data_IF_933227122778
#
_entry.id   IF_933227122778
#
_cell.length_a   1.000
_cell.length_b   1.000
_cell.length_c   1.000
_cell.angle_alpha   90.00
_cell.angle_beta   90.00
_cell.angle_gamma   90.00
#
_symmetry.space_group_name_H-M   'P 1'
#
loop_
_entity.id
_entity.type
_entity.pdbx_description
1 polymer ?
#
# COMPACT_ATOMS: atom_id res chain seq x y z
N UNK A 1 19.67 36.91 -10.54
CA UNK A 1 18.24 37.59 -10.34
C UNK A 1 18.09 37.05 -11.90
N UNK A 2 17.26 35.58 -11.57
CA UNK A 2 16.66 35.62 -13.22
C UNK A 2 15.79 36.60 -14.02
N UNK A 3 16.27 37.12 -15.36
CA UNK A 3 15.34 37.93 -15.79
C UNK A 3 13.82 37.36 -16.04
N UNK A 4 13.01 38.32 -15.77
CA UNK A 4 11.66 37.37 -15.81
C UNK A 4 11.66 37.34 -17.81
N UNK A 5 12.19 37.67 -18.45
CA UNK A 5 12.06 37.34 -19.77
C UNK A 5 13.28 36.20 -20.43
N UNK A 6 13.58 35.60 -19.89
CA UNK A 6 14.92 34.44 -19.28
C UNK A 6 13.47 33.27 -19.48
N UNK A 7 13.39 33.29 -18.39
CA UNK A 7 11.68 32.25 -17.86
C UNK A 7 10.47 32.25 -18.52
N UNK A 8 9.62 33.43 -19.19
CA UNK A 8 9.21 33.30 -20.52
C UNK A 8 9.66 32.68 -21.80
N UNK A 9 10.71 32.95 -21.99
CA UNK A 9 11.57 32.48 -23.28
C UNK A 9 11.70 30.19 -23.09
N UNK A 10 11.95 30.31 -22.00
CA UNK A 10 12.76 28.70 -21.07
C UNK A 10 11.42 28.16 -21.64
N UNK A 11 10.00 28.98 -20.90
CA UNK A 11 8.97 28.52 -20.80
C UNK A 11 8.20 27.97 -22.50
N UNK A 12 8.03 28.79 -23.34
CA UNK A 12 8.07 29.01 -24.62
C UNK A 12 8.77 27.82 -25.13
N UNK A 13 10.30 27.91 -25.29
CA UNK A 13 10.84 26.65 -25.62
C UNK A 13 10.68 25.41 -25.04
N UNK A 14 10.52 24.93 -24.19
CA UNK A 14 10.31 24.00 -23.30
C UNK A 14 8.59 23.55 -24.04
N UNK A 15 7.54 24.23 -24.06
CA UNK A 15 6.18 24.11 -24.53
C UNK A 15 6.21 23.70 -25.67
N UNK A 16 6.51 24.15 -26.82
CA UNK A 16 7.25 23.81 -27.82
C UNK A 16 7.64 22.76 -28.46
N UNK A 17 8.81 22.23 -27.20
CA UNK A 17 9.67 20.93 -27.56
C UNK A 17 8.54 20.15 -27.31
N UNK A 18 8.00 20.00 -26.46
CA UNK A 18 6.63 18.85 -25.71
C UNK A 18 5.66 18.77 -26.54
N UNK A 19 5.11 19.84 -27.30
CA UNK A 19 3.74 19.78 -28.61
C UNK A 19 4.91 19.05 -29.54
N UNK A 20 5.67 19.42 -30.10
CA UNK A 20 6.49 18.70 -31.27
C UNK A 20 7.28 17.38 -30.70
N UNK A 21 7.01 16.82 -29.60
CA UNK A 21 7.10 15.21 -29.31
C UNK A 21 5.87 14.31 -29.38
N UNK A 22 4.74 15.57 -29.06
CA UNK A 22 3.44 14.97 -28.58
C UNK A 22 3.07 14.61 -30.13
N UNK A 23 3.14 15.89 -30.96
CA UNK A 23 2.80 15.95 -32.66
C UNK A 23 3.54 14.24 -33.06
N UNK A 24 4.85 14.29 -32.83
CA UNK A 24 5.73 13.36 -34.05
C UNK A 24 5.09 12.27 -33.50
N UNK A 25 4.60 11.96 -31.94
CA UNK A 25 4.32 10.04 -31.65
C UNK A 25 2.97 9.85 -31.91
N UNK A 26 2.04 11.09 -31.98
CA UNK A 26 0.66 10.98 -32.69
C UNK A 26 0.82 10.61 -33.80
N UNK A 27 1.37 11.07 -34.71
CA UNK A 27 1.78 10.91 -35.65
C UNK A 27 2.20 9.61 -36.29
N UNK A 28 3.16 8.88 -35.29
CA UNK A 28 3.82 7.52 -35.21
C UNK A 28 2.66 6.61 -35.29
N UNK A 29 1.88 6.81 -33.87
CA UNK A 29 0.70 6.05 -33.46
C UNK A 29 -0.50 5.63 -34.87
N UNK A 30 -0.72 7.16 -34.92
CA UNK A 30 -1.63 6.86 -36.23
C UNK A 30 -1.46 6.26 -37.61
N UNK A 31 -0.35 6.46 -37.79
CA UNK A 31 0.22 5.70 -38.81
C UNK A 31 0.07 4.14 -38.62
N UNK A 32 0.55 3.68 -37.58
CA UNK A 32 0.08 2.40 -37.04
C UNK A 32 -1.39 2.13 -36.94
N UNK A 33 -1.74 2.82 -36.51
CA UNK A 33 -3.73 2.21 -36.25
C UNK A 33 -4.40 2.59 -38.13
N UNK A 34 -3.54 3.73 -39.07
CA UNK A 34 -4.24 3.05 -40.12
C UNK A 34 -3.83 1.85 -40.78
N UNK A 35 -2.17 1.93 -40.63
CA UNK A 35 -1.84 0.38 -41.21
C UNK A 35 -2.99 -1.24 -40.48
N UNK A 36 -3.30 -0.76 -39.22
CA UNK A 36 -4.13 -1.65 -38.76
C UNK A 36 -5.87 -2.05 -39.38
N UNK A 37 -5.73 -0.37 -39.45
CA UNK A 37 -7.63 -0.60 -40.15
C UNK A 37 -7.47 -0.92 -42.08
N UNK A 38 -6.31 -1.09 -42.25
CA UNK A 38 -6.06 -1.34 -44.09
C UNK A 38 -5.74 -2.70 -43.60
N UNK A 39 -5.26 -3.07 -42.48
CA UNK A 39 -5.01 -4.96 -42.40
C UNK A 39 -6.73 -5.67 -42.46
N UNK A 40 -7.49 -4.89 -41.38
CA UNK A 40 -8.79 -5.49 -41.33
C UNK A 40 -9.47 -5.63 -42.26
N UNK A 41 -9.12 -4.04 -42.98
CA UNK A 41 -10.09 -4.97 -44.87
C UNK A 41 -9.77 -5.52 -45.37
N UNK A 42 -8.30 -6.06 -45.31
CA UNK A 42 -7.70 -7.08 -46.56
C UNK A 42 -7.97 -8.56 -45.58
N UNK A 43 -8.14 -8.87 -44.34
CA UNK A 43 -8.08 -10.19 -44.20
C UNK A 43 -9.18 -10.02 -43.03
N UNK A 44 -9.79 -11.67 -42.94
CA UNK A 44 -10.93 -11.98 -41.74
C UNK A 44 -10.27 -12.13 -40.38
N UNK A 45 -8.85 -11.80 -39.66
CA UNK A 45 -8.42 -12.57 -38.94
C UNK A 45 -9.08 -11.82 -37.86
N UNK A 46 -9.82 -11.99 -37.55
CA UNK A 46 -10.66 -10.67 -35.97
C UNK A 46 -9.76 -10.92 -34.83
N UNK A 47 -9.08 -11.32 -34.25
CA UNK A 47 -8.24 -12.29 -33.88
C UNK A 47 -6.95 -11.53 -33.42
N UNK A 48 -6.48 -11.12 -34.69
CA UNK A 48 -5.02 -11.02 -34.60
C UNK A 48 -5.21 -9.07 -34.29
N UNK A 49 -6.38 -8.41 -35.53
CA UNK A 49 -6.59 -7.24 -35.49
C UNK A 49 -6.85 -7.02 -33.57
N UNK A 50 -7.75 -7.84 -33.36
CA UNK A 50 -7.86 -7.19 -31.55
C UNK A 50 -6.93 -7.24 -30.77
N UNK A 51 -6.08 -8.07 -31.08
CA UNK A 51 -4.59 -8.34 -30.14
C UNK A 51 -3.85 -6.80 -30.47
N UNK A 52 -3.71 -6.47 -31.68
CA UNK A 52 -2.73 -5.77 -32.30
C UNK A 52 -3.58 -4.18 -32.26
N UNK A 53 -4.91 -4.10 -32.05
CA UNK A 53 -5.92 -3.07 -31.35
C UNK A 53 -4.95 -2.54 -30.09
N UNK A 54 -5.31 -3.66 -29.20
CA UNK A 54 -4.98 -3.81 -28.12
C UNK A 54 -3.74 -3.33 -27.61
N UNK A 55 -2.71 -3.83 -28.33
CA UNK A 55 -1.22 -3.53 -28.37
C UNK A 55 -0.89 -1.82 -28.31
N UNK A 56 -1.54 -1.42 -29.38
CA UNK A 56 -1.46 0.37 -30.00
C UNK A 56 -2.25 0.85 -28.78
N UNK A 57 -3.02 0.28 -28.50
CA UNK A 57 -4.11 0.87 -27.51
C UNK A 57 -3.25 1.25 -25.70
N UNK A 58 -2.45 -0.18 -25.40
CA UNK A 58 -1.72 -0.03 -24.51
C UNK A 58 -0.46 0.86 -24.60
N UNK A 59 0.29 0.85 -25.94
CA UNK A 59 1.42 1.77 -26.20
C UNK A 59 1.00 3.20 -26.12
N UNK A 60 -0.16 3.93 -26.66
CA UNK A 60 -0.75 5.40 -26.61
C UNK A 60 -1.08 5.29 -25.17
N UNK A 61 -1.40 4.46 -24.26
CA UNK A 61 -1.45 4.94 -22.64
C UNK A 61 -0.29 5.27 -22.12
N UNK A 62 1.01 4.14 -21.92
CA UNK A 62 2.19 4.28 -21.84
C UNK A 62 2.89 5.33 -22.34
N UNK A 63 2.63 5.95 -23.30
CA UNK A 63 3.91 6.89 -24.29
C UNK A 63 3.01 8.14 -23.64
N UNK A 64 1.23 8.26 -23.70
CA UNK A 64 0.83 9.63 -23.13
C UNK A 64 0.84 9.85 -21.37
N UNK A 65 1.01 8.82 -20.54
CA UNK A 65 1.69 8.66 -19.58
C UNK A 65 2.71 9.16 -19.08
N UNK A 66 4.21 8.66 -20.04
CA UNK A 66 5.41 9.19 -20.17
C UNK A 66 5.39 10.58 -20.52
N UNK A 67 5.52 11.23 -21.50
CA UNK A 67 5.09 12.03 -22.10
C UNK A 67 4.59 13.17 -20.97
N UNK A 68 2.90 13.18 -20.31
CA UNK A 68 2.77 14.27 -19.79
C UNK A 68 3.37 14.01 -18.20
N UNK A 69 4.36 13.07 -17.90
CA UNK A 69 5.24 12.64 -16.44
C UNK A 69 6.48 14.07 -16.89
N UNK A 70 7.06 13.29 -18.18
CA UNK A 70 8.38 14.63 -18.55
C UNK A 70 7.55 15.98 -18.65
N UNK A 71 6.80 16.23 -19.35
CA UNK A 71 6.19 17.76 -19.10
C UNK A 71 5.89 18.16 -17.95
N UNK A 72 5.28 17.61 -17.01
CA UNK A 72 4.90 18.13 -15.47
C UNK A 72 6.68 17.87 -14.46
N UNK A 73 7.63 16.85 -14.88
CA UNK A 73 8.85 17.28 -14.30
C UNK A 73 9.51 18.16 -15.00
N UNK A 74 9.68 18.97 -16.42
CA UNK A 74 10.36 20.07 -16.86
C UNK A 74 9.15 21.42 -16.23
N UNK A 75 7.99 21.15 -16.25
CA UNK A 75 7.38 22.41 -15.60
C UNK A 75 7.81 22.54 -14.05
N UNK A 76 7.94 21.39 -13.10
CA UNK A 76 8.79 21.53 -12.19
C UNK A 76 9.82 22.27 -11.92
N UNK A 77 10.41 21.39 -12.92
CA UNK A 77 11.95 22.07 -12.82
C UNK A 77 11.96 23.77 -13.17
N UNK A 78 11.42 24.48 -14.17
CA UNK A 78 11.27 25.62 -14.15
C UNK A 78 10.48 26.50 -13.16
N UNK A 79 9.74 25.65 -12.49
CA UNK A 79 8.37 26.53 -11.20
C UNK A 79 8.53 25.65 -10.09
N UNK A 80 9.50 25.66 -9.36
CA UNK A 80 9.32 24.49 -8.48
C UNK A 80 8.57 25.18 -7.06
N UNK A 81 8.19 26.45 -7.00
CA UNK A 81 7.26 27.02 -5.78
C UNK A 81 5.79 26.53 -6.55
N UNK A 82 5.89 26.39 -7.41
CA UNK A 82 3.84 26.53 -8.19
C UNK A 82 3.60 25.21 -8.41
N UNK A 83 4.28 24.56 -8.59
CA UNK A 83 4.04 23.26 -9.54
C UNK A 83 4.82 22.31 -8.22
N UNK A 84 3.74 21.06 -7.80
CA UNK A 84 3.51 20.24 -7.37
C UNK A 84 5.36 19.56 -7.40
N UNK A 85 6.42 18.78 -6.75
CA UNK A 85 7.22 17.99 -7.08
C UNK A 85 6.30 17.02 -7.98
N UNK A 86 7.20 16.11 -9.41
CA UNK A 86 6.45 15.39 -10.24
C UNK A 86 6.87 14.26 -9.36
N UNK A 87 6.23 12.91 -9.59
CA UNK A 87 6.09 11.67 -9.00
C UNK A 87 6.89 11.23 -9.91
N UNK A 88 8.53 11.28 -9.34
CA UNK A 88 9.68 10.84 -10.49
C UNK A 88 9.27 9.25 -9.92
N UNK A 89 9.34 8.69 -11.00
CA UNK A 89 9.42 6.89 -11.14
C UNK A 89 10.71 6.31 -10.85
N UNK A 90 11.50 7.43 -10.44
CA UNK A 90 12.88 7.14 -9.87
C UNK A 90 12.49 7.57 -8.24
N UNK A 91 12.21 6.34 -7.73
CA UNK A 91 12.45 6.30 -6.27
C UNK A 91 13.35 6.30 -5.96
N UNK A 92 14.44 7.67 -5.36
CA UNK A 92 15.44 7.73 -4.49
C UNK A 92 14.58 7.39 -2.96
N UNK A 93 15.14 6.52 -2.66
CA UNK A 93 15.42 5.42 -1.20
C UNK A 93 14.65 6.54 -0.01
N UNK A 94 13.43 6.62 0.25
CA UNK A 94 12.85 7.00 1.07
C UNK A 94 11.10 7.19 0.95
N UNK A 95 10.66 6.06 1.69
CA UNK A 95 9.22 6.09 2.54
C UNK A 95 7.91 5.95 1.71
N UNK A 96 7.27 5.30 1.58
CA UNK A 96 5.76 5.36 1.18
C UNK A 96 5.65 4.68 0.13
N UNK A 97 6.29 4.51 -1.13
CA UNK A 97 5.82 4.02 -2.38
C UNK A 97 4.80 2.55 -2.63
N UNK A 98 3.75 2.10 -2.54
CA UNK A 98 3.77 0.85 -2.39
C UNK A 98 4.55 -0.34 -3.81
N UNK A 99 5.37 -1.32 -3.66
CA UNK A 99 6.05 -1.81 -4.74
C UNK A 99 4.94 -2.68 -4.94
N UNK A 100 5.00 -2.35 -6.49
CA UNK A 100 3.78 -3.17 -7.59
C UNK A 100 4.85 -4.27 -8.14
N UNK A 101 5.86 -4.24 -8.00
CA UNK A 101 6.88 -5.32 -8.60
C UNK A 101 6.64 -6.49 -8.22
N UNK A 102 5.97 -7.33 -9.25
CA UNK A 102 4.90 -8.34 -8.36
C UNK A 102 6.21 -9.70 -8.82
N UNK A 103 7.26 -9.81 -8.77
CA UNK A 103 8.48 -10.80 -8.72
C UNK A 103 8.26 -11.74 -7.26
N UNK A 104 7.77 -11.40 -6.51
CA UNK A 104 8.56 -11.60 -5.21
C UNK A 104 9.71 -12.58 -4.95
N UNK A 105 10.47 -12.22 -6.05
CA UNK A 105 11.51 -13.82 -6.28
C UNK A 105 12.32 -13.55 -5.09
N UNK A 106 12.87 -14.93 -4.72
CA UNK A 106 14.19 -14.63 -3.78
C UNK A 106 15.40 -13.77 -4.27
N UNK A 107 15.84 -13.80 -5.33
CA UNK A 107 16.60 -13.04 -6.09
C UNK A 107 16.84 -11.88 -5.92
N UNK A 108 15.38 -11.11 -5.90
CA UNK A 108 15.31 -9.47 -5.88
C UNK A 108 16.30 -8.82 -4.50
N UNK A 109 16.83 -7.99 -5.26
CA UNK A 109 17.96 -7.53 -4.03
C UNK A 109 17.07 -5.88 -3.58
N UNK A 110 16.23 -5.54 -4.04
CA UNK A 110 15.64 -4.55 -3.51
C UNK A 110 14.54 -5.42 -2.21
N UNK A 111 13.70 -5.97 -2.91
CA UNK A 111 12.72 -7.55 -1.56
C UNK A 111 13.76 -8.05 -0.52
N UNK A 112 14.94 -8.38 -0.80
CA UNK A 112 15.70 -8.57 0.33
C UNK A 112 16.35 -7.41 1.17
N UNK A 113 16.56 -6.43 0.72
CA UNK A 113 16.76 -5.44 1.92
C UNK A 113 15.28 -4.95 2.67
N UNK A 114 14.42 -5.08 1.78
CA UNK A 114 12.97 -4.63 2.51
C UNK A 114 12.50 -5.57 3.82
N UNK A 115 13.07 -7.05 3.39
CA UNK A 115 13.27 -8.42 4.11
C UNK A 115 13.65 -7.52 5.72
N UNK A 116 15.35 -7.86 4.98
CA UNK A 116 16.13 -7.87 6.36
C UNK A 116 15.87 -6.55 7.18
N UNK A 117 15.64 -5.47 6.78
CA UNK A 117 14.81 -4.71 7.72
C UNK A 117 14.00 -4.78 8.75
N UNK A 118 12.63 -5.61 7.80
CA UNK A 118 11.85 -5.78 8.42
C UNK A 118 11.99 -7.20 9.71
N UNK A 119 13.24 -8.05 9.48
CA UNK A 119 13.59 -8.82 10.47
C UNK A 119 14.33 -8.54 11.29
N UNK A 120 15.11 -7.08 11.13
CA UNK A 120 16.04 -6.64 12.40
C UNK A 120 14.91 -6.02 13.13
N UNK A 121 13.73 -5.86 12.72
CA UNK A 121 12.51 -4.98 13.24
C UNK A 121 11.44 -6.11 14.36
N UNK A 122 11.96 -7.27 14.20
CA UNK A 122 10.91 -8.46 14.50
C UNK A 122 10.91 -8.76 15.92
N UNK A 123 10.24 -8.79 17.19
CA UNK A 123 9.75 -9.17 18.01
C UNK A 123 10.18 -10.67 18.08
N UNK A 124 10.94 -10.30 19.72
CA UNK A 124 11.54 -12.12 20.15
C UNK A 124 9.64 -12.95 20.72
N UNK A 125 9.72 -14.38 20.79
CA UNK A 125 9.02 -14.63 20.79
C UNK A 125 8.16 -14.94 22.13
N UNK A 126 9.03 -14.72 23.24
CA UNK A 126 8.79 -14.34 24.51
C UNK A 126 7.83 -12.73 25.28
N UNK A 127 8.36 -11.77 24.06
CA UNK A 127 7.53 -10.58 23.84
C UNK A 127 6.14 -10.79 23.64
N UNK A 128 6.14 -11.85 22.60
CA UNK A 128 4.80 -12.16 21.73
C UNK A 128 3.74 -12.93 22.83
N UNK A 129 4.52 -13.64 23.86
CA UNK A 129 3.47 -14.04 25.03
C UNK A 129 3.28 -13.35 25.78
N UNK A 130 4.26 -12.59 26.26
CA UNK A 130 4.02 -11.36 27.49
C UNK A 130 2.85 -10.23 26.82
N UNK A 131 2.65 -9.98 25.80
CA UNK A 131 1.81 -9.30 24.70
C UNK A 131 0.68 -10.18 24.24
N UNK A 132 0.07 -11.43 24.89
CA UNK A 132 -0.71 -12.18 24.62
C UNK A 132 -1.04 -12.85 22.88
N UNK A 133 -0.28 -11.99 22.32
CA UNK A 133 -0.60 -12.59 20.78
C UNK A 133 -0.22 -13.98 20.83
N UNK A 134 0.98 -14.86 21.12
CA UNK A 134 1.40 -16.02 21.05
C UNK A 134 1.16 -17.12 22.21
N UNK A 135 0.70 -18.29 21.88
CA UNK A 135 -0.33 -18.99 23.72
C UNK A 135 0.81 -19.58 23.76
N UNK A 136 1.69 -20.18 23.35
CA UNK A 136 2.42 -21.02 23.51
C UNK A 136 3.89 -21.10 23.26
N UNK A 137 4.68 -22.00 23.38
CA UNK A 137 5.94 -22.18 22.52
C UNK A 137 5.79 -21.82 20.77
N UNK A 138 7.03 -21.34 19.95
CA UNK A 138 6.97 -21.81 18.72
C UNK A 138 6.46 -23.11 18.29
N UNK A 139 5.75 -23.26 17.11
CA UNK A 139 5.73 -24.38 16.63
C UNK A 139 4.65 -25.15 17.21
N UNK A 140 4.25 -25.19 18.80
CA UNK A 140 3.55 -25.86 19.26
C UNK A 140 1.91 -25.62 18.88
N UNK A 141 1.21 -26.89 18.15
CA UNK A 141 0.23 -26.81 17.52
C UNK A 141 -0.85 -27.05 18.34
N UNK A 142 -0.88 -27.52 19.73
CA UNK A 142 -1.71 -27.76 20.55
C UNK A 142 -1.76 -26.85 21.84
N UNK A 143 -1.35 -25.36 21.24
CA UNK A 143 -0.98 -24.19 22.19
C UNK A 143 -2.49 -23.40 22.56
N UNK A 144 -3.16 -22.94 21.05
CA UNK A 144 -4.34 -22.79 21.02
C UNK A 144 -5.39 -23.41 21.78
N UNK A 145 -5.60 -24.99 21.76
CA UNK A 145 -7.00 -25.80 22.42
C UNK A 145 -6.70 -25.78 23.71
N UNK A 146 -5.27 -25.41 24.47
CA UNK A 146 -5.30 -25.56 25.60
C UNK A 146 -5.71 -24.46 26.25
N UNK A 147 -5.33 -23.18 25.36
CA UNK A 147 -5.81 -21.84 26.01
C UNK A 147 -7.26 -21.73 26.19
N UNK A 148 -8.00 -22.29 25.14
CA UNK A 148 -9.40 -22.48 24.96
C UNK A 148 -9.87 -23.12 26.59
N UNK A 149 -9.37 -24.53 26.81
CA UNK A 149 -9.85 -24.97 27.66
C UNK A 149 -9.42 -24.39 28.73
N UNK A 150 -8.57 -23.94 29.35
CA UNK A 150 -7.98 -22.49 30.07
C UNK A 150 -9.50 -21.86 30.55
N UNK A 151 -9.41 -21.60 29.17
CA UNK A 151 -10.89 -20.00 29.55
C UNK A 151 -11.83 -20.67 30.09
N UNK A 152 -12.43 -21.97 29.45
CA UNK A 152 -13.33 -22.39 29.52
C UNK A 152 -13.36 -23.01 31.07
N UNK A 153 -12.52 -23.58 31.57
CA UNK A 153 -12.30 -23.70 32.88
C UNK A 153 -12.48 -22.69 33.88
N UNK A 154 -11.69 -21.75 33.66
CA UNK A 154 -11.98 -20.44 34.38
C UNK A 154 -13.45 -19.39 34.52
N UNK A 155 -14.00 -20.17 33.04
CA UNK A 155 -15.19 -19.60 33.27
C UNK A 155 -16.44 -19.87 33.83
N UNK A 156 -16.48 -21.69 34.37
CA UNK A 156 -16.84 -22.47 35.17
C UNK A 156 -16.58 -21.89 36.34
N UNK A 157 -15.25 -21.76 37.16
CA UNK A 157 -15.14 -21.39 37.96
C UNK A 157 -15.48 -20.08 38.50
N UNK A 158 -15.65 -19.15 37.86
CA UNK A 158 -16.14 -17.83 38.10
C UNK A 158 -17.72 -18.06 37.63
N UNK A 159 -18.42 -18.77 37.09
CA UNK A 159 -19.93 -18.64 37.50
C UNK A 159 -20.30 -19.56 38.52
N UNK A 160 -19.63 -20.48 39.24
CA UNK A 160 -19.73 -21.12 40.50
C UNK A 160 -19.39 -19.89 41.47
N UNK A 161 -18.27 -19.23 41.26
CA UNK A 161 -18.46 -18.04 42.27
C UNK A 161 -19.34 -16.72 42.35
N UNK A 162 -20.09 -16.37 41.38
CA UNK A 162 -20.55 -15.46 41.21
C UNK A 162 -21.92 -16.23 41.73
N UNK A 163 -22.32 -17.28 41.45
CA UNK A 163 -23.90 -18.18 42.53
C UNK A 163 -23.32 -18.45 43.85
N UNK A 164 -22.54 -18.49 43.96
CA UNK A 164 -21.85 -18.13 45.45
C UNK A 164 -21.59 -16.91 46.22
N UNK A 165 -22.14 -15.63 45.37
CA UNK A 165 -21.64 -14.18 45.93
C UNK A 165 -22.36 -14.08 47.23
N UNK A 166 -21.60 -14.04 48.43
CA UNK A 166 -22.20 -13.14 49.32
C UNK A 166 -22.91 -11.82 49.17
N UNK A 167 -24.14 -11.85 50.05
CA UNK A 167 -24.98 -10.40 50.01
C UNK A 167 -24.11 -9.11 50.53
N UNK A 168 -23.88 -7.66 50.66
CA UNK A 168 -23.36 -7.25 51.26
C UNK A 168 -23.39 -7.14 52.91
N UNK A 169 -24.91 -7.53 53.42
CA UNK A 169 -24.93 -7.61 54.66
C UNK A 169 -23.96 -8.49 55.37
N UNK A 170 -24.02 -9.74 54.64
CA UNK A 170 -22.99 -10.68 55.23
C UNK A 170 -21.53 -10.32 55.18
N UNK A 171 -21.05 -9.32 54.31
CA UNK A 171 -19.95 -8.73 54.41
C UNK A 171 -19.66 -7.79 55.41
N UNK A 172 -20.64 -6.47 55.84
CA UNK A 172 -20.71 -6.02 56.95
C UNK A 172 -20.43 -7.18 58.05
N UNK A 173 -21.29 -7.91 58.15
CA UNK A 173 -21.12 -8.67 59.65
C UNK A 173 -20.12 -9.44 60.06
N UNK A 174 -19.20 -10.08 58.65
CA UNK A 174 -18.16 -10.72 58.80
C UNK A 174 -17.22 -9.60 58.69
N UNK A 175 -17.16 -7.79 59.12
CA UNK A 175 -16.23 -6.99 59.10
C UNK A 175 -15.55 -6.73 57.98
N UNK A 176 -15.79 -7.24 56.61
CA UNK A 176 -14.88 -7.31 55.39
C UNK A 176 -15.64 -5.96 54.37
N UNK A 177 -17.03 -5.83 54.87
CA UNK A 177 -17.47 -4.29 54.39
C UNK A 177 -18.12 -3.00 55.28
N UNK A 178 -18.15 -1.94 55.41
CA UNK A 178 -18.20 -0.66 56.08
C UNK A 178 -19.57 -0.67 56.34
N UNK A 179 -20.29 -0.67 57.05
CA UNK A 179 -21.86 -0.12 56.73
C UNK A 179 -22.17 0.99 56.34
N UNK A 180 -21.41 2.09 56.21
CA UNK A 180 -21.93 3.39 55.18
C UNK A 180 -21.49 3.08 53.57
N UNK A 181 -20.46 2.43 53.84
CA UNK A 181 -20.23 2.11 52.16
C UNK A 181 -20.89 0.73 51.78
N UNK A 182 -22.08 0.17 52.34
CA UNK A 182 -22.84 -0.71 51.96
C UNK A 182 -23.59 -0.31 49.98
N UNK A 183 -23.55 -0.49 49.65
CA UNK A 183 -24.81 -0.29 48.34
C UNK A 183 -25.73 -0.02 48.49
N UNK A 184 -26.74 0.77 48.15
CA UNK A 184 -28.56 1.19 48.50
C UNK A 184 -29.39 -0.01 48.03
N UNK A 185 -30.05 -0.38 48.74
CA UNK A 185 -31.00 -1.65 48.43
C UNK A 185 -31.68 -1.54 47.09
#
# INVERSE_FOLDING_TARGET
MSNPTDLFNQAKSAATSVASTALNTATNLANQATNLATQAVNSDAAANVTSQAKSIGSQAASTAGSLAGQAHAQAHALAPNVIPKPASGSVSTTEGGVDNRGDLSPTDEVGKAKFEKLFESRHTANELQDKGILKGAPGDSLAGKRADLEKAMHKDQLDKEIAQRPQPEELVKKGILNPDEAPPA
#
